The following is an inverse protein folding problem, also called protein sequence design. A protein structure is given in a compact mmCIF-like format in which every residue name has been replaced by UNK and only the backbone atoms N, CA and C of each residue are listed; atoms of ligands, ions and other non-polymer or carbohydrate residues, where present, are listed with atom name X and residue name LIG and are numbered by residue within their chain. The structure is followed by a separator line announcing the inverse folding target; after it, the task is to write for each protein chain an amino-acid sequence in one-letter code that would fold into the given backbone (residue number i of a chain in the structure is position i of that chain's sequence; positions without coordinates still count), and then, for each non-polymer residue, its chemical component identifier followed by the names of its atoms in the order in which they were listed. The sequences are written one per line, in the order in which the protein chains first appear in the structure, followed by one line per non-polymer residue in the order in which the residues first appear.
data_IF_236713585055
#
_entry.id   IF_236713585055
#
_cell.length_a   1.000
_cell.length_b   1.000
_cell.length_c   1.000
_cell.angle_alpha   90.00
_cell.angle_beta   90.00
_cell.angle_gamma   90.00
#
_symmetry.space_group_name_H-M   'P 1'
#
loop_
_entity.id
_entity.type
_entity.pdbx_description
1 polymer ?
#
# COMPACT_ATOMS: atom_id res chain seq x y z
N UNK A 1 -8.42 5.56 -0.63
CA UNK A 1 -8.74 7.45 -0.91
C UNK A 1 -7.67 7.87 -1.28
N UNK A 2 -6.43 7.73 -1.01
CA UNK A 2 -5.27 7.87 -2.03
C UNK A 2 -5.49 8.16 -3.14
N UNK A 3 -5.97 6.81 -4.15
CA UNK A 3 -5.80 7.21 -5.70
C UNK A 3 -6.37 7.89 -6.60
N UNK A 4 -7.82 8.77 -5.99
CA UNK A 4 -8.23 9.75 -6.88
C UNK A 4 -7.15 10.97 -6.23
N UNK A 5 -7.10 11.43 -5.28
CA UNK A 5 -5.94 12.40 -4.81
C UNK A 5 -4.81 12.27 -5.86
N UNK A 6 -4.33 11.08 -5.78
CA UNK A 6 -2.81 10.80 -6.84
C UNK A 6 -3.72 11.32 -8.51
N UNK A 7 -4.50 10.26 -8.79
CA UNK A 7 -5.08 10.58 -10.29
C UNK A 7 -5.40 12.41 -10.08
N UNK A 8 -5.96 13.52 -9.34
CA UNK A 8 -6.27 14.53 -9.33
C UNK A 8 -4.41 15.37 -9.49
N UNK A 9 -3.55 15.13 -9.23
CA UNK A 9 -2.42 15.54 -8.78
C UNK A 9 -1.70 14.86 -10.46
N UNK A 10 -1.96 13.77 -10.73
CA UNK A 10 -1.39 13.50 -12.00
C UNK A 10 -1.75 14.84 -12.98
N UNK A 11 -3.60 14.47 -13.06
CA UNK A 11 -3.89 15.38 -14.47
C UNK A 11 -3.62 16.83 -14.19
N UNK A 12 -3.06 17.60 -13.01
CA UNK A 12 -3.06 18.92 -12.72
C UNK A 12 -1.51 19.31 -13.77
N UNK A 13 -0.32 18.22 -13.52
CA UNK A 13 0.77 17.91 -13.92
C UNK A 13 0.77 18.29 -15.10
N UNK A 14 0.21 17.31 -15.82
CA UNK A 14 -0.40 16.53 -17.12
C UNK A 14 -0.77 17.69 -17.80
N UNK A 15 -1.60 18.75 -17.27
CA UNK A 15 -1.79 19.90 -17.76
C UNK A 15 -0.78 21.03 -17.74
N UNK A 16 -0.14 21.00 -16.79
CA UNK A 16 1.09 22.27 -16.58
C UNK A 16 1.71 21.89 -17.62
N UNK A 17 2.26 20.66 -18.00
CA UNK A 17 3.48 20.06 -18.79
C UNK A 17 3.01 20.00 -19.68
N UNK A 18 1.48 20.08 -20.80
CA UNK A 18 1.22 19.94 -21.86
C UNK A 18 0.80 18.50 -22.48
N UNK A 19 0.89 17.83 -21.51
CA UNK A 19 0.98 15.97 -22.15
C UNK A 19 -0.18 15.70 -22.37
N UNK A 20 -0.46 14.74 -23.16
CA UNK A 20 -1.51 14.67 -24.18
C UNK A 20 -1.99 13.08 -23.67
N UNK A 21 -1.29 12.33 -22.61
CA UNK A 21 -1.34 11.02 -22.22
C UNK A 21 -0.76 11.05 -20.66
N UNK A 22 -1.38 10.22 -19.63
CA UNK A 22 -0.87 9.48 -18.71
C UNK A 22 -0.64 8.19 -18.81
N UNK A 23 0.56 7.95 -18.23
CA UNK A 23 0.93 6.48 -17.90
C UNK A 23 0.75 5.90 -16.72
N UNK A 24 0.49 4.78 -16.49
CA UNK A 24 0.50 4.07 -15.22
C UNK A 24 0.60 2.53 -15.00
N UNK A 25 1.65 2.03 -14.42
CA UNK A 25 1.92 0.67 -14.23
C UNK A 25 1.02 -0.36 -13.41
N UNK A 26 -0.24 0.71 -12.90
CA UNK A 26 -1.25 -0.44 -12.38
C UNK A 26 -1.40 -1.92 -13.07
N UNK A 27 -1.18 -3.18 -12.36
CA UNK A 27 -1.60 -4.88 -12.90
C UNK A 27 -3.15 -4.67 -13.30
N UNK A 28 -2.78 -5.30 -13.99
CA UNK A 28 -4.50 -5.55 -15.62
C UNK A 28 -5.47 -6.08 -14.44
N UNK A 29 -4.71 -6.91 -13.35
CA UNK A 29 -5.95 -7.60 -12.37
C UNK A 29 -6.31 -6.89 -11.20
N UNK A 30 -5.90 -5.76 -10.94
CA UNK A 30 -5.79 -4.89 -9.79
C UNK A 30 -7.19 -3.75 -9.82
N UNK A 31 -7.67 -3.53 -8.42
CA UNK A 31 -8.68 -2.30 -8.44
C UNK A 31 -7.65 -0.85 -8.73
N UNK A 32 -6.68 -1.24 -8.94
CA UNK A 32 -5.71 0.39 -8.96
C UNK A 32 -5.57 0.72 -10.29
N UNK A 33 -6.12 0.05 -11.06
CA UNK A 33 -6.43 0.23 -12.83
C UNK A 33 -7.46 1.11 -12.97
N UNK A 34 -8.35 0.26 -12.21
CA UNK A 34 -9.95 1.35 -12.49
C UNK A 34 -10.22 3.05 -11.73
N UNK A 35 -9.59 2.40 -10.42
CA UNK A 35 -9.20 3.92 -10.07
C UNK A 35 -8.54 5.07 -10.26
N UNK A 36 -7.40 4.93 -10.95
CA UNK A 36 -7.09 5.63 -11.27
C UNK A 36 -7.57 6.13 -13.13
N UNK A 37 -7.97 5.29 -13.94
CA UNK A 37 -8.62 5.55 -15.05
C UNK A 37 -9.56 6.30 -14.97
N UNK A 38 -10.30 5.95 -14.11
CA UNK A 38 -12.38 6.52 -13.74
C UNK A 38 -11.97 7.94 -12.80
N UNK A 39 -10.58 8.57 -11.96
CA UNK A 39 -10.29 9.72 -11.76
C UNK A 39 -9.70 10.54 -12.94
N UNK A 40 -9.13 9.94 -13.72
CA UNK A 40 -8.06 10.72 -14.91
C UNK A 40 -9.46 11.23 -15.93
N UNK A 41 -9.88 10.36 -15.79
CA UNK A 41 -11.47 10.33 -17.17
C UNK A 41 -12.51 11.55 -16.56
N UNK A 42 -12.90 11.33 -15.22
CA UNK A 42 -13.42 12.46 -14.83
C UNK A 42 -13.15 13.90 -14.30
N UNK A 43 -11.57 13.96 -14.54
CA UNK A 43 -11.29 15.32 -14.26
C UNK A 43 -10.31 16.01 -15.96
N UNK A 44 -10.54 14.83 -16.72
CA UNK A 44 -9.61 15.10 -18.11
C UNK A 44 -9.96 14.34 -18.67
N UNK A 45 -10.87 14.00 -19.55
CA UNK A 45 -11.76 12.96 -20.22
C UNK A 45 -10.99 12.69 -21.75
N UNK A 46 -10.51 14.27 -22.15
CA UNK A 46 -9.53 14.18 -23.08
C UNK A 46 -7.84 14.05 -23.07
N UNK A 47 -7.37 13.67 -21.91
CA UNK A 47 -5.71 12.52 -21.71
C UNK A 47 -6.55 11.46 -22.00
N UNK A 48 -5.40 10.42 -23.03
CA UNK A 48 -4.71 9.50 -23.17
C UNK A 48 -4.55 8.84 -22.17
N UNK A 49 -5.10 7.79 -21.78
CA UNK A 49 -4.34 6.26 -20.53
C UNK A 49 -3.69 5.61 -21.13
N UNK A 50 -2.54 4.89 -21.25
CA UNK A 50 -1.53 4.35 -21.71
C UNK A 50 -1.84 3.63 -20.02
N UNK A 51 -2.06 2.20 -20.33
CA UNK A 51 -1.83 0.97 -19.31
C UNK A 51 -0.98 -0.10 -19.82
N UNK A 52 0.00 -0.17 -19.49
CA UNK A 52 0.37 -1.53 -20.60
C UNK A 52 0.27 -2.76 -20.24
N UNK A 53 0.19 -2.56 -19.25
CA UNK A 53 -0.59 -4.50 -18.52
C UNK A 53 -1.80 -4.65 -19.25
N UNK A 54 -2.88 -3.74 -19.68
CA UNK A 54 -3.59 -4.11 -21.16
C UNK A 54 -3.61 -4.22 -22.44
N UNK A 55 -1.94 -4.02 -22.66
CA UNK A 55 -1.95 -3.81 -24.26
C UNK A 55 -1.01 -4.67 -24.60
N UNK A 56 -1.75 -5.86 -24.26
CA UNK A 56 -0.87 -7.29 -24.33
C UNK A 56 -0.12 -7.65 -25.88
N UNK A 57 -0.57 -6.53 -26.65
CA UNK A 57 -0.12 -7.01 -28.04
C UNK A 57 1.66 -6.16 -28.30
N UNK A 58 1.36 -5.24 -27.21
CA UNK A 58 2.94 -4.21 -26.90
C UNK A 58 3.85 -4.65 -25.41
N UNK A 59 3.33 -5.22 -24.71
CA UNK A 59 3.55 -5.74 -23.61
C UNK A 59 3.55 -6.97 -23.09
N UNK A 60 4.82 -7.82 -22.85
CA UNK A 60 4.28 -9.21 -23.02
C UNK A 60 4.90 -9.73 -21.17
N UNK A 61 5.29 -8.89 -20.29
CA UNK A 61 5.25 -9.34 -18.98
C UNK A 61 3.86 -9.93 -18.47
N UNK A 62 3.60 -10.67 -18.00
CA UNK A 62 2.31 -10.78 -17.40
C UNK A 62 2.28 -11.45 -16.20
N UNK A 63 3.49 -11.09 -15.47
CA UNK A 63 3.60 -11.90 -13.79
C UNK A 63 4.71 -11.10 -13.50
N UNK A 64 5.00 -11.21 -11.97
CA UNK A 64 6.02 -10.52 -11.56
C UNK A 64 7.15 -11.15 -11.72
N UNK A 65 7.58 -12.56 -11.73
CA UNK A 65 8.07 -13.53 -12.35
C UNK A 65 9.07 -12.72 -13.39
N UNK A 66 8.03 -12.42 -14.74
CA UNK A 66 8.30 -12.09 -16.27
C UNK A 66 8.87 -10.82 -15.61
N UNK A 67 8.42 -10.07 -14.59
CA UNK A 67 9.27 -8.31 -14.58
C UNK A 67 10.41 -8.63 -13.70
N UNK A 68 10.71 -9.64 -12.91
CA UNK A 68 11.76 -10.01 -12.04
C UNK A 68 12.82 -10.65 -12.99
N UNK A 69 12.30 -11.54 -13.86
CA UNK A 69 13.36 -12.10 -15.29
C UNK A 69 13.85 -10.73 -16.36
N UNK A 70 12.73 -9.99 -16.14
CA UNK A 70 13.08 -8.54 -17.23
C UNK A 70 14.31 -7.59 -16.75
N UNK A 71 14.18 -6.99 -15.65
CA UNK A 71 15.04 -6.82 -14.83
C UNK A 71 16.55 -7.09 -14.51
N UNK A 72 16.41 -8.53 -14.02
CA UNK A 72 17.68 -8.97 -14.42
C UNK A 72 18.58 -9.64 -15.60
N UNK A 73 17.95 -9.38 -16.85
CA UNK A 73 18.13 -9.72 -18.02
C UNK A 73 19.00 -7.75 -18.67
N UNK A 74 18.34 -7.24 -17.86
CA UNK A 74 18.91 -5.78 -18.61
C UNK A 74 20.01 -5.17 -17.23
N UNK A 75 20.08 -5.75 -16.44
CA UNK A 75 21.22 -5.58 -15.56
C UNK A 75 20.63 -3.97 -14.35
N UNK A 76 19.39 -4.46 -13.85
CA UNK A 76 17.96 -3.67 -13.50
C UNK A 76 18.42 -4.24 -12.06
N UNK A 77 19.19 -3.93 -10.58
CA UNK A 77 19.19 -4.14 -9.54
C UNK A 77 17.68 -3.98 -9.02
N UNK A 78 16.88 -5.08 -8.18
CA UNK A 78 16.07 -4.97 -7.20
C UNK A 78 15.96 -5.32 -5.61
N UNK A 79 15.95 -4.25 -4.91
CA UNK A 79 15.58 -4.21 -3.49
C UNK A 79 15.31 -5.05 -3.06
N UNK A 80 14.60 -6.50 -3.38
CA UNK A 80 14.36 -7.58 -3.09
C UNK A 80 14.49 -8.68 -3.93
N UNK A 81 14.06 -10.17 -3.51
CA UNK A 81 13.93 -11.40 -3.89
C UNK A 81 12.64 -12.02 -4.43
N UNK A 82 12.34 -12.76 -4.86
CA UNK A 82 11.24 -13.36 -5.17
C UNK A 82 10.65 -14.25 -4.39
N UNK A 83 11.71 -14.38 -3.52
CA UNK A 83 11.10 -15.48 -2.13
C UNK A 83 10.34 -14.62 -1.22
N UNK A 84 11.00 -13.99 -0.68
CA UNK A 84 10.51 -12.68 0.41
C UNK A 84 9.76 -11.86 -0.18
N UNK A 85 9.15 -11.59 -0.95
CA UNK A 85 8.61 -10.71 -1.14
C UNK A 85 6.70 -10.52 -1.15
N UNK A 86 6.10 -10.15 0.00
CA UNK A 86 4.93 -9.81 0.30
C UNK A 86 4.46 -8.67 -0.78
N UNK A 87 3.53 -8.58 -1.43
CA UNK A 87 3.16 -7.03 -2.23
C UNK A 87 2.77 -6.04 -0.41
N UNK A 88 3.29 -5.14 -0.84
CA UNK A 88 3.10 -3.83 0.58
C UNK A 88 2.10 -2.42 0.05
N UNK A 89 1.55 -2.33 0.70
CA UNK A 89 1.01 -0.88 0.42
C UNK A 89 0.88 -0.24 1.87
N UNK A 90 2.19 0.65 1.53
CA UNK A 90 1.66 1.50 3.27
C UNK A 90 1.38 2.62 2.75
N UNK A 91 1.11 3.81 3.65
CA UNK A 91 0.73 4.98 3.71
C UNK A 91 1.27 5.41 5.33
N UNK A 92 0.90 6.77 5.49
CA UNK A 92 0.97 7.08 7.17
C UNK A 92 0.04 6.44 7.90
N UNK A 93 -0.99 6.09 7.52
CA UNK A 93 -1.64 4.90 8.89
C UNK A 93 -1.62 3.69 9.11
N UNK A 94 -1.66 3.17 8.08
CA UNK A 94 -0.62 1.60 7.99
C UNK A 94 0.01 1.05 7.04
N UNK A 95 0.18 -0.51 7.05
CA UNK A 95 0.62 -0.92 6.15
C UNK A 95 -0.19 -2.27 5.73
N UNK A 96 -0.43 -2.53 4.37
CA UNK A 96 -0.79 -3.70 4.03
C UNK A 96 0.07 -4.88 3.55
N UNK A 97 -0.34 -6.25 4.26
CA UNK A 97 0.56 -7.26 3.22
C UNK A 97 -0.28 -8.37 2.49
N UNK A 98 0.38 -8.80 1.45
CA UNK A 98 -0.66 -9.60 0.26
C UNK A 98 0.32 -10.54 -0.16
N UNK A 99 0.26 -11.71 -0.56
CA UNK A 99 0.72 -12.63 -1.66
C UNK A 99 1.71 -13.96 -0.27
N UNK A 100 2.30 -14.73 -0.95
CA UNK A 100 3.67 -15.50 -0.48
C UNK A 100 1.92 -16.92 0.27
N UNK A 101 2.76 -16.70 1.42
CA UNK A 101 1.31 -18.07 2.09
C UNK A 101 -0.09 -17.37 2.58
N UNK A 102 0.24 -16.19 2.31
CA UNK A 102 -1.42 -15.75 2.54
C UNK A 102 -2.51 -15.77 1.88
N UNK A 103 -2.14 -16.43 0.50
CA UNK A 103 -2.48 -17.02 -0.58
C UNK A 103 -3.51 -17.93 -0.54
N UNK A 104 -2.74 -18.56 0.06
CA UNK A 104 -3.63 -20.32 1.00
C UNK A 104 -4.27 -19.56 2.40
N UNK A 105 -5.56 -19.95 2.68
CA UNK A 105 -6.44 -19.98 3.27
C UNK A 105 -5.99 -20.66 5.13
N UNK A 106 -5.48 -22.16 4.36
CA UNK A 106 -4.89 -22.74 5.25
C UNK A 106 -3.87 -22.90 5.90
N UNK A 107 -2.61 -21.70 5.79
CA UNK A 107 -1.41 -21.76 5.88
C UNK A 107 -1.75 -20.49 7.11
N UNK A 108 -1.20 -20.17 8.29
CA UNK A 108 -1.03 -19.63 9.27
C UNK A 108 0.13 -18.51 8.52
N UNK A 109 0.29 -17.42 9.08
CA UNK A 109 0.88 -16.25 8.44
C UNK A 109 2.26 -16.17 9.46
N UNK A 110 3.36 -16.12 8.29
CA UNK A 110 4.94 -15.63 8.87
C UNK A 110 4.93 -14.41 9.68
N UNK A 111 4.28 -13.87 10.68
CA UNK A 111 4.78 -12.69 11.35
C UNK A 111 6.30 -12.57 10.97
N UNK A 112 7.29 -13.18 11.91
CA UNK A 112 8.33 -12.91 11.68
C UNK A 112 9.12 -12.13 10.45
N UNK A 113 8.23 -12.90 9.15
CA UNK A 113 8.97 -12.61 8.43
C UNK A 113 8.21 -11.40 7.34
N UNK A 114 6.86 -10.59 7.74
CA UNK A 114 6.11 -10.43 7.04
C UNK A 114 6.38 -8.48 7.92
N UNK A 115 5.85 -9.05 9.13
CA UNK A 115 5.55 -7.34 10.40
C UNK A 115 7.05 -6.37 9.80
N UNK A 116 6.51 -4.92 9.35
CA UNK A 116 7.69 -3.96 9.53
C UNK A 116 7.56 -3.23 10.54
N UNK A 117 6.46 -3.04 10.63
CA UNK A 117 6.34 -1.54 11.33
C UNK A 117 6.11 -2.22 12.99
N UNK A 118 5.54 -3.60 13.69
CA UNK A 118 5.78 -3.56 14.93
C UNK A 118 5.77 -5.18 15.54
N UNK A 119 5.46 -5.51 16.36
CA UNK A 119 6.12 -7.29 16.45
C UNK A 119 4.71 -7.96 17.08
N UNK A 120 4.56 -9.13 16.97
CA UNK A 120 3.67 -10.03 17.63
C UNK A 120 3.15 -9.65 19.49
N UNK A 121 2.13 -10.05 19.36
CA UNK A 121 1.82 -9.96 20.94
C UNK A 121 2.51 -10.55 21.99
N UNK A 122 2.94 -12.09 21.78
CA UNK A 122 3.65 -12.48 22.01
C UNK A 122 5.40 -12.19 22.56
N UNK A 123 5.70 -11.19 21.36
CA UNK A 123 7.68 -10.13 21.06
C UNK A 123 7.40 -8.79 21.86
N UNK A 124 5.99 -8.57 22.33
CA UNK A 124 5.53 -6.74 23.08
C UNK A 124 6.13 -7.40 24.29
N UNK A 125 6.86 -6.12 24.90
CA UNK A 125 6.61 -5.85 26.58
C UNK A 125 5.61 -6.18 27.11
N UNK A 126 6.20 -6.96 28.38
CA UNK A 126 4.98 -7.20 29.57
C UNK A 126 4.58 -6.02 30.20
N UNK A 127 5.14 -4.84 30.07
CA UNK A 127 4.73 -3.86 30.88
C UNK A 127 4.29 -2.91 30.40
N UNK A 128 3.05 -2.56 30.12
CA UNK A 128 1.94 -1.58 29.81
C UNK A 128 2.63 -0.02 29.52
N UNK A 129 2.62 0.53 28.35
CA UNK A 129 2.86 1.85 27.96
C UNK A 129 1.68 2.80 27.96
N UNK A 130 1.73 3.82 28.61
CA UNK A 130 0.42 4.80 29.42
C UNK A 130 0.78 5.62 28.03
N UNK A 131 -0.26 6.19 27.39
CA UNK A 131 0.00 6.92 26.16
C UNK A 131 -1.19 8.32 26.52
N UNK A 132 -1.05 9.78 26.70
CA UNK A 132 -1.94 10.60 27.07
C UNK A 132 -2.50 11.37 25.78
N UNK A 133 -3.35 11.88 25.45
CA UNK A 133 -3.28 12.52 24.02
C UNK A 133 -4.92 14.04 24.70
N UNK A 134 -4.82 14.86 24.15
CA UNK A 134 -5.40 16.04 23.69
C UNK A 134 -5.90 16.39 22.39
N UNK A 135 -7.28 16.64 22.58
CA UNK A 135 -8.19 16.76 21.92
C UNK A 135 -9.03 18.17 21.39
N UNK A 136 -8.70 18.80 20.34
CA UNK A 136 -9.64 20.10 20.30
C UNK A 136 -10.37 19.91 18.83
N UNK A 137 -11.57 19.92 19.67
CA UNK A 137 -13.16 20.02 18.33
C UNK A 137 -13.03 18.40 17.53
N UNK A 138 -12.06 17.49 18.47
CA UNK A 138 -12.33 16.35 17.75
C UNK A 138 -10.94 16.10 16.68
N UNK A 139 -9.86 16.91 16.94
CA UNK A 139 -8.29 16.95 16.59
C UNK A 139 -7.21 16.92 17.46
N UNK A 140 -6.60 15.71 17.23
CA UNK A 140 -5.45 15.57 18.42
C UNK A 140 -4.87 16.84 18.04
N UNK A 141 -4.37 16.86 19.95
CA UNK A 141 -3.30 18.44 19.53
C UNK A 141 -2.00 18.15 20.20
N UNK A 142 -2.19 17.15 21.07
CA UNK A 142 -1.04 16.53 21.89
C UNK A 142 -0.45 15.10 22.26
N UNK A 143 0.33 14.73 22.43
CA UNK A 143 0.74 13.21 22.67
C UNK A 143 2.37 12.99 23.76
N UNK A 144 1.72 12.85 25.07
CA UNK A 144 2.26 13.21 26.58
C UNK A 144 2.99 14.35 26.66
N UNK A 145 1.71 15.42 26.76
CA UNK A 145 1.69 16.69 26.80
C UNK A 145 2.90 17.22 26.17
N UNK A 146 2.93 17.02 24.26
CA UNK A 146 3.50 17.65 23.79
C UNK A 146 2.83 17.89 22.75
N UNK A 147 3.04 19.28 22.13
CA UNK A 147 2.34 19.94 20.93
C UNK A 147 2.86 19.30 19.55
N UNK A 148 1.91 18.68 18.76
CA UNK A 148 2.60 18.18 17.62
C UNK A 148 1.50 18.37 16.75
N UNK A 149 1.88 18.07 15.21
CA UNK A 149 1.32 18.11 14.02
C UNK A 149 0.27 16.52 13.87
N UNK A 150 -0.95 16.31 13.36
CA UNK A 150 -1.47 15.39 13.69
C UNK A 150 -0.87 13.98 13.20
N UNK A 151 0.44 14.74 11.72
CA UNK A 151 1.00 13.48 10.94
C UNK A 151 2.08 12.87 12.08
N UNK A 152 2.54 13.86 12.83
CA UNK A 152 3.61 13.41 13.80
C UNK A 152 3.20 12.65 15.03
N UNK A 153 2.08 13.19 15.41
CA UNK A 153 1.32 12.26 16.09
C UNK A 153 0.73 10.58 15.76
N UNK A 154 0.10 10.44 14.60
CA UNK A 154 0.18 9.92 14.12
C UNK A 154 1.53 8.35 14.02
N UNK A 155 2.97 9.10 13.39
CA UNK A 155 4.23 8.88 13.32
C UNK A 155 4.49 7.98 14.85
N UNK A 156 4.47 8.74 16.08
CA UNK A 156 4.27 7.88 17.00
C UNK A 156 3.71 7.30 17.52
N UNK A 157 2.47 7.13 17.40
CA UNK A 157 1.52 6.12 17.62
C UNK A 157 1.84 5.10 16.73
N UNK A 158 2.25 5.34 15.50
CA UNK A 158 2.48 4.09 14.72
C UNK A 158 3.59 3.08 15.47
N UNK A 159 4.89 3.81 15.93
CA UNK A 159 5.97 3.33 16.52
C UNK A 159 5.51 2.68 18.01
N UNK A 160 4.68 3.56 18.97
CA UNK A 160 4.42 3.04 20.35
C UNK A 160 3.50 1.80 20.31
N UNK A 161 2.73 1.95 19.26
CA UNK A 161 1.52 0.58 18.83
C UNK A 161 2.61 -0.46 17.92
N UNK A 162 3.42 -0.43 17.34
CA UNK A 162 4.45 -1.23 16.85
C UNK A 162 5.13 -2.00 18.13
N UNK A 163 5.82 -1.68 18.69
CA UNK A 163 6.63 -1.56 19.84
C UNK A 163 5.70 -2.67 21.16
N UNK A 164 4.52 -2.17 21.30
CA UNK A 164 3.47 -2.98 21.92
C UNK A 164 2.67 -3.90 21.64
N UNK A 165 2.84 -4.40 20.17
CA UNK A 165 2.28 -5.56 19.28
C UNK A 165 0.48 -5.25 18.84
N UNK A 166 0.09 -3.93 19.00
CA UNK A 166 -1.02 -3.23 18.54
C UNK A 166 -0.80 -3.19 17.42
N UNK A 167 -2.54 -3.52 16.55
CA UNK A 167 -2.70 -3.00 15.55
C UNK A 167 -2.49 -4.07 14.54
N UNK A 168 -2.47 -5.33 14.77
CA UNK A 168 -2.00 -5.92 13.63
C UNK A 168 -3.58 -6.72 13.21
N UNK A 169 -4.37 -6.61 12.17
CA UNK A 169 -5.46 -7.05 11.74
C UNK A 169 -5.41 -7.81 10.13
N UNK A 170 -6.36 -9.23 10.62
CA UNK A 170 -5.83 -10.11 9.86
C UNK A 170 -7.50 -10.19 8.82
N UNK A 171 -7.40 -9.64 7.92
CA UNK A 171 -8.83 -9.62 6.83
C UNK A 171 -8.53 -10.61 5.66
N UNK A 172 -10.17 -11.48 5.38
CA UNK A 172 -9.98 -12.31 4.75
C UNK A 172 -11.39 -11.41 3.71
N UNK A 173 -11.30 -11.03 2.50
CA UNK A 173 -12.08 -10.09 1.61
C UNK A 173 -11.82 -11.04 0.41
N UNK A 174 -13.35 -11.41 0.40
CA UNK A 174 -14.06 -11.58 -1.15
C UNK A 174 -14.07 -10.98 -2.35
N UNK A 175 -13.83 -10.96 -3.29
CA UNK A 175 -14.24 -9.67 -4.53
C UNK A 175 -14.71 -10.59 -5.24
N UNK A 176 -15.82 -9.69 -6.21
CA UNK A 176 -16.57 -10.04 -6.88
C UNK A 176 -16.01 -10.89 -8.23
N UNK A 177 -15.03 -10.59 -8.31
CA UNK A 177 -14.53 -10.84 -9.80
C UNK A 177 -13.32 -12.09 -8.93
N UNK A 178 -14.12 -13.27 -8.04
CA UNK A 178 -13.38 -14.51 -7.46
C UNK A 178 -12.01 -14.64 -6.64
N UNK A 179 -11.67 -13.80 -6.80
CA UNK A 179 -10.02 -13.75 -5.54
C UNK A 179 -10.97 -13.59 -4.23
N UNK A 180 -10.66 -14.19 -3.15
CA UNK A 180 -10.30 -14.26 -1.92
C UNK A 180 -8.98 -13.67 -1.68
N UNK A 181 -8.26 -12.56 -0.84
CA UNK A 181 -7.38 -12.15 -1.08
C UNK A 181 -7.13 -12.34 0.98
N UNK A 182 -6.30 -12.69 2.12
CA UNK A 182 -6.00 -12.28 2.81
C UNK A 182 -5.03 -11.26 3.18
N UNK A 183 -5.38 -10.31 3.34
CA UNK A 183 -4.66 -8.74 3.87
C UNK A 183 -4.00 -9.18 5.37
N UNK A 184 -2.93 -8.67 5.85
CA UNK A 184 -3.02 -8.44 7.06
C UNK A 184 -2.22 -6.94 6.77
N UNK A 185 -2.94 -6.34 8.10
CA UNK A 185 -2.57 -5.05 8.44
C UNK A 185 -1.62 -5.07 9.55
N UNK A 186 -0.85 -3.50 9.52
CA UNK A 186 -0.46 -3.32 10.71
C UNK A 186 -0.28 -1.67 11.22
#
# INVERSE_FOLDING_TARGET
MARPAIAKKLVEIARKEGAVAICHGATGKGNDQIRFELGIKALAPDIKIIAPWRMTDKWTMQSREDEIAFCKAHGIDLPFDASHSYSRDRNLWHISHEGLELEDPSQAPNYDNMLVLGVTPEKAPDKETEVTMTFEQGVPKTLNGKEMKVSEIITELNKLGGENGIGIVDIVENRVVGLSLIHISE
#
